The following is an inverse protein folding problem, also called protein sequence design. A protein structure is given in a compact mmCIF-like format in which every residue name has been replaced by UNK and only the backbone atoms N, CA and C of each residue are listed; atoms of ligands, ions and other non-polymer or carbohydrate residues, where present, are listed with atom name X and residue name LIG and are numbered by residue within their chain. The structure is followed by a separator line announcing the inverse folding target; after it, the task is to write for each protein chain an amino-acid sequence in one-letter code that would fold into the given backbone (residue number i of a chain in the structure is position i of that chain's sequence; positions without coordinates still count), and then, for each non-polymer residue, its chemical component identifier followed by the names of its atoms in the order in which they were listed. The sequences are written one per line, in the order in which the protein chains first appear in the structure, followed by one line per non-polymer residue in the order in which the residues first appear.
data_IF_942122479824
#
_entry.id   IF_942122479824
#
_cell.length_a   1.000
_cell.length_b   1.000
_cell.length_c   1.000
_cell.angle_alpha   90.00
_cell.angle_beta   90.00
_cell.angle_gamma   90.00
#
_symmetry.space_group_name_H-M   'P 1'
#
loop_
_entity.id
_entity.type
_entity.pdbx_description
1 polymer ?
#
# COMPACT_ATOMS: atom_id res chain seq x y z
N UNK A 1 -29.25 -4.43 33.26
CA UNK A 1 -29.66 -3.86 32.26
C UNK A 1 -27.45 -3.73 30.91
N UNK A 2 -27.69 -4.12 30.05
CA UNK A 2 -26.12 -4.27 29.76
C UNK A 2 -26.00 -2.55 28.79
N UNK A 3 -24.92 -2.38 29.24
CA UNK A 3 -24.52 -1.27 28.59
C UNK A 3 -23.57 -1.67 27.13
N UNK A 4 -24.73 -1.36 26.17
CA UNK A 4 -24.03 -1.28 24.70
C UNK A 4 -22.73 -0.55 24.79
N UNK A 5 -21.77 -0.32 24.83
CA UNK A 5 -20.26 0.50 24.64
C UNK A 5 -20.54 0.47 22.97
N UNK A 6 -21.20 1.07 21.87
CA UNK A 6 -20.78 0.96 20.22
C UNK A 6 -20.12 2.02 20.41
N UNK A 7 -18.60 2.00 20.56
CA UNK A 7 -17.74 2.89 20.04
C UNK A 7 -17.85 3.31 18.67
N UNK A 8 -17.31 4.11 17.99
CA UNK A 8 -17.78 4.21 16.47
C UNK A 8 -17.17 3.34 15.53
N UNK A 9 -17.55 2.30 15.16
CA UNK A 9 -16.92 1.27 14.00
C UNK A 9 -15.64 1.98 13.72
N UNK A 10 -14.60 1.20 13.35
CA UNK A 10 -13.47 2.41 12.73
C UNK A 10 -13.77 1.57 11.48
N UNK A 11 -14.61 1.23 10.06
CA UNK A 11 -14.25 0.66 9.14
C UNK A 11 -15.10 1.61 8.75
N UNK A 12 -16.57 1.67 9.22
CA UNK A 12 -17.84 3.17 9.09
C UNK A 12 -16.68 4.59 9.45
N UNK A 13 -16.11 4.44 10.18
CA UNK A 13 -14.84 5.96 10.07
C UNK A 13 -14.55 6.51 8.83
N UNK A 14 -13.62 5.10 8.01
CA UNK A 14 -12.74 5.04 7.40
C UNK A 14 -13.88 5.42 5.74
N UNK A 15 -14.84 4.56 5.74
CA UNK A 15 -15.39 4.86 4.51
C UNK A 15 -16.51 5.82 4.17
N UNK A 16 -16.97 6.40 5.40
CA UNK A 16 -17.23 7.71 5.43
C UNK A 16 -16.25 9.12 5.16
N UNK A 17 -14.88 8.67 5.67
CA UNK A 17 -13.66 9.73 5.25
C UNK A 17 -13.45 9.62 3.62
N UNK A 18 -13.45 8.79 3.32
CA UNK A 18 -13.19 8.27 1.59
C UNK A 18 -14.68 8.43 0.89
N UNK A 19 -15.67 8.73 1.18
CA UNK A 19 -16.74 9.27 0.47
C UNK A 19 -16.41 11.21 0.64
N UNK A 20 -16.11 11.38 1.46
CA UNK A 20 -15.92 12.83 1.96
C UNK A 20 -14.97 13.14 0.98
N UNK A 21 -13.93 12.73 0.43
CA UNK A 21 -12.80 12.63 0.27
C UNK A 21 -13.36 12.72 -1.56
N UNK A 22 -13.96 12.13 -2.23
CA UNK A 22 -14.43 11.93 -3.31
C UNK A 22 -15.52 12.82 -3.81
N UNK A 23 -16.11 13.68 -2.39
CA UNK A 23 -17.49 14.77 -2.72
C UNK A 23 -16.72 16.18 -2.99
N UNK A 24 -15.01 16.13 -2.16
CA UNK A 24 -14.22 17.49 -2.66
C UNK A 24 -14.52 17.73 -4.09
N UNK A 25 -14.55 19.13 -4.15
CA UNK A 25 -14.55 19.99 -5.54
C UNK A 25 -12.90 19.76 -6.91
N UNK A 26 -13.01 20.26 -7.68
CA UNK A 26 -12.07 20.23 -8.36
C UNK A 26 -11.11 19.23 -8.98
N UNK A 27 -10.22 19.32 -9.74
CA UNK A 27 -9.45 18.25 -10.07
C UNK A 27 -7.96 18.23 -10.60
N UNK A 28 -7.00 17.58 -10.80
CA UNK A 28 -5.42 17.98 -11.19
C UNK A 28 -5.34 18.24 -9.64
N UNK A 29 -4.28 19.58 -9.94
CA UNK A 29 -3.06 19.63 -8.86
C UNK A 29 -3.62 20.81 -7.92
N UNK A 30 -5.26 21.36 -8.30
CA UNK A 30 -5.65 21.47 -7.19
C UNK A 30 -6.11 20.83 -6.22
N UNK A 31 -6.90 19.64 -7.06
CA UNK A 31 -7.23 18.70 -6.03
C UNK A 31 -6.10 17.78 -4.80
N UNK A 32 -5.08 17.90 -6.06
CA UNK A 32 -3.59 17.27 -4.89
C UNK A 32 -3.35 17.92 -4.39
N UNK A 33 -3.28 19.63 -3.97
CA UNK A 33 -3.08 20.15 -3.02
C UNK A 33 -3.76 19.98 -1.90
N UNK A 34 -5.24 19.92 -1.83
CA UNK A 34 -6.09 19.41 -0.47
C UNK A 34 -5.82 18.41 -0.37
N UNK A 35 -5.69 17.26 -1.14
CA UNK A 35 -5.39 16.27 -0.42
C UNK A 35 -3.62 15.92 0.26
N UNK A 36 -3.10 16.60 -0.30
CA UNK A 36 -1.32 16.60 0.82
C UNK A 36 -1.42 17.44 1.84
N UNK A 37 -2.01 18.47 2.02
CA UNK A 37 -2.55 19.35 3.12
C UNK A 37 -3.10 18.10 4.24
N UNK A 38 -4.34 17.69 3.59
CA UNK A 38 -4.83 16.39 4.46
C UNK A 38 -3.94 15.51 4.89
N UNK A 39 -3.06 14.79 4.27
CA UNK A 39 -2.20 13.84 4.53
C UNK A 39 -0.97 14.45 5.59
N UNK A 40 -0.64 15.37 5.28
CA UNK A 40 0.47 16.01 6.30
C UNK A 40 0.08 16.49 7.05
N UNK A 41 -1.43 17.12 7.37
CA UNK A 41 -1.82 17.02 8.97
C UNK A 41 -2.37 16.06 9.66
N UNK A 42 -3.18 15.69 8.87
CA UNK A 42 -3.76 14.07 9.35
C UNK A 42 -2.97 12.81 10.33
N UNK A 43 -3.75 12.50 11.20
CA UNK A 43 -3.12 11.09 11.84
C UNK A 43 -3.38 10.03 10.41
N UNK A 44 -2.67 8.77 11.02
CA UNK A 44 -2.63 7.65 10.24
C UNK A 44 -4.18 7.13 9.81
N UNK A 45 -4.82 7.47 10.50
CA UNK A 45 -6.55 6.53 10.43
C UNK A 45 -6.94 7.97 8.90
N UNK A 46 -6.87 9.14 8.81
CA UNK A 46 -6.65 10.18 8.11
C UNK A 46 -5.59 10.26 6.33
N UNK A 47 -4.53 9.63 6.65
CA UNK A 47 -3.82 9.69 5.90
C UNK A 47 -3.91 8.33 5.06
N UNK A 48 -4.51 6.73 5.42
CA UNK A 48 -4.82 5.71 5.14
C UNK A 48 -5.88 6.25 4.28
N UNK A 49 -7.02 6.57 4.65
CA UNK A 49 -8.06 7.39 3.75
C UNK A 49 -7.89 8.06 2.66
N UNK A 50 -6.67 8.90 2.84
CA UNK A 50 -6.22 9.85 1.54
C UNK A 50 -5.60 8.73 0.54
N UNK A 51 -4.76 7.89 0.81
CA UNK A 51 -4.29 6.89 0.13
C UNK A 51 -5.48 6.10 -0.63
N UNK A 52 -6.32 5.64 0.05
CA UNK A 52 -7.35 4.92 -0.05
C UNK A 52 -8.34 5.33 -1.41
N UNK A 53 -8.67 6.65 -1.05
CA UNK A 53 -9.42 7.34 -2.03
C UNK A 53 -8.80 7.50 -3.45
N UNK A 54 -7.15 7.73 -3.34
CA UNK A 54 -6.63 8.02 -4.42
C UNK A 54 -7.45 7.15 -6.51
N UNK A 55 -7.37 5.83 -6.21
CA UNK A 55 -7.82 4.97 -6.70
C UNK A 55 -9.23 5.25 -7.82
N UNK A 56 -10.03 5.84 -6.52
CA UNK A 56 -11.32 5.85 -7.19
C UNK A 56 -11.37 7.69 -7.73
N UNK A 57 -10.54 7.73 -7.09
CA UNK A 57 -10.46 9.80 -7.97
C UNK A 57 -9.60 9.45 -9.55
N UNK A 58 -8.67 8.87 -9.43
CA UNK A 58 -7.91 8.33 -10.36
C UNK A 58 -8.72 7.58 -11.37
N UNK A 59 -9.68 6.84 -11.14
CA UNK A 59 -10.62 6.13 -12.25
C UNK A 59 -11.73 7.40 -12.68
N UNK A 60 -12.01 8.08 -12.05
CA UNK A 60 -12.64 9.44 -12.10
C UNK A 60 -11.92 10.28 -13.09
N UNK A 61 -10.36 9.95 -13.40
CA UNK A 61 -10.50 10.95 -14.32
C UNK A 61 -9.56 12.54 -13.54
N UNK A 62 -9.74 12.71 -11.95
CA UNK A 62 -9.73 13.76 -11.33
C UNK A 62 -8.58 13.99 -10.34
N UNK A 63 -7.82 12.99 -10.38
CA UNK A 63 -6.78 13.11 -9.85
C UNK A 63 -5.27 12.91 -10.69
N UNK A 64 -5.47 12.20 -11.44
CA UNK A 64 -4.16 11.61 -12.62
C UNK A 64 -2.74 11.15 -12.07
N UNK A 65 -1.21 11.65 -12.00
CA UNK A 65 -0.29 11.49 -11.85
C UNK A 65 -0.01 12.42 -10.35
N UNK A 66 -1.20 13.57 -10.26
CA UNK A 66 -0.83 14.56 -9.44
C UNK A 66 -0.55 14.50 -8.16
N UNK A 67 -1.24 12.87 -7.46
CA UNK A 67 -1.35 12.58 -6.64
C UNK A 67 0.17 11.25 -6.17
N UNK A 68 1.07 11.45 -6.85
CA UNK A 68 2.02 10.25 -7.31
C UNK A 68 3.32 10.22 -6.01
N UNK A 69 3.50 11.85 -5.34
CA UNK A 69 4.18 12.15 -4.32
C UNK A 69 3.41 12.08 -3.09
N UNK A 70 2.53 11.12 -2.83
CA UNK A 70 1.37 10.88 -1.57
C UNK A 70 1.73 9.78 -1.54
N UNK A 71 1.76 8.55 -2.54
CA UNK A 71 1.80 7.14 -2.67
C UNK A 71 3.36 6.69 -2.20
N UNK A 72 4.40 7.79 -2.46
CA UNK A 72 5.82 7.78 -2.79
C UNK A 72 6.25 8.06 -1.42
N UNK A 73 5.47 9.02 -0.58
CA UNK A 73 6.08 9.29 0.66
C UNK A 73 5.53 8.59 1.68
N UNK A 74 4.16 7.88 1.54
CA UNK A 74 3.42 6.61 2.54
C UNK A 74 4.73 5.42 2.15
N UNK A 75 5.46 5.35 1.09
CA UNK A 75 6.07 4.30 1.12
C UNK A 75 7.66 4.24 1.83
N UNK A 76 7.85 5.62 1.94
CA UNK A 76 9.65 5.88 3.12
C UNK A 76 9.29 5.47 4.08
N UNK A 77 8.01 5.84 4.77
CA UNK A 77 7.47 5.39 6.08
C UNK A 77 7.63 3.74 6.75
N UNK A 78 7.73 3.41 7.82
CA UNK A 78 7.82 2.35 8.67
C UNK A 78 6.47 1.89 9.13
N UNK A 79 5.27 2.81 8.61
CA UNK A 79 4.02 2.24 9.03
C UNK A 79 3.12 1.60 8.40
N UNK A 80 3.45 0.11 8.46
CA UNK A 80 2.70 -0.68 7.75
C UNK A 80 1.17 -0.66 7.25
N UNK A 81 0.16 0.03 8.22
CA UNK A 81 -1.27 0.44 7.35
C UNK A 81 -1.15 1.56 6.66
N UNK A 82 0.03 2.42 6.24
CA UNK A 82 0.25 3.55 5.67
C UNK A 82 0.70 2.86 4.14
N UNK A 83 1.98 2.14 4.19
CA UNK A 83 2.51 1.09 3.33
C UNK A 83 1.23 0.47 2.78
N UNK A 84 0.26 -0.37 3.06
CA UNK A 84 -0.46 -1.39 3.15
C UNK A 84 -1.47 -0.78 1.66
N UNK A 85 -2.15 0.75 2.57
CA UNK A 85 -2.81 1.50 1.78
C UNK A 85 -2.44 2.13 0.78
N UNK A 86 -0.90 2.56 0.23
CA UNK A 86 0.20 3.20 -0.55
C UNK A 86 0.46 2.05 -2.20
N UNK A 87 0.22 0.45 -1.42
CA UNK A 87 0.47 -0.36 -2.56
C UNK A 87 -0.63 -1.22 -3.09
N UNK A 88 -1.60 -0.12 -2.94
CA UNK A 88 -3.26 -0.40 -3.76
C UNK A 88 -3.43 0.17 -4.95
N UNK A 89 -4.00 0.16 -5.72
CA UNK A 89 -4.20 0.24 -7.13
C UNK A 89 -3.57 1.45 -7.64
N UNK A 90 -3.84 2.26 -7.00
CA UNK A 90 -2.90 3.61 -7.77
C UNK A 90 -1.79 3.63 -8.39
N UNK A 91 -0.97 2.59 -7.03
CA UNK A 91 0.50 2.60 -6.89
C UNK A 91 1.02 1.36 -8.60
N UNK A 92 0.11 0.45 -8.41
CA UNK A 92 0.14 -0.01 -9.54
C UNK A 92 -0.08 0.30 -10.91
N UNK A 93 -0.71 1.54 -11.13
CA UNK A 93 -1.05 2.44 -12.21
C UNK A 93 -0.17 3.41 -12.24
N UNK A 94 0.12 3.99 -11.44
CA UNK A 94 0.96 5.45 -11.61
C UNK A 94 2.38 5.83 -11.20
N UNK A 95 2.67 4.50 -10.54
CA UNK A 95 4.33 3.74 -10.39
C UNK A 95 4.90 3.60 -11.81
N UNK A 96 6.24 3.86 -11.99
CA UNK A 96 6.97 3.29 -13.08
C UNK A 96 7.10 1.32 -12.36
N UNK A 97 8.22 0.79 -13.21
CA UNK A 97 8.29 -0.46 -12.97
C UNK A 97 9.16 -1.07 -11.49
N UNK A 98 10.24 -0.01 -12.04
CA UNK A 98 10.92 0.06 -10.74
C UNK A 98 10.72 0.34 -9.28
N UNK A 99 10.00 1.78 -9.48
CA UNK A 99 9.33 1.97 -7.89
C UNK A 99 8.42 0.89 -7.69
N UNK A 100 7.46 0.45 -8.58
CA UNK A 100 6.66 -0.33 -7.61
C UNK A 100 7.21 -1.90 -7.56
N UNK A 101 8.40 -2.35 -7.63
CA UNK A 101 8.76 -3.48 -7.31
C UNK A 101 9.95 -3.35 -5.84
N UNK A 102 10.54 -1.84 -5.59
CA UNK A 102 10.39 -1.31 -4.17
C UNK A 102 9.73 -1.10 -3.33
N UNK A 103 8.18 -0.45 -4.01
CA UNK A 103 7.21 -0.89 -2.96
C UNK A 103 6.65 -2.58 -2.31
N UNK A 104 6.75 -2.92 -3.38
CA UNK A 104 6.43 -4.66 -3.20
C UNK A 104 7.71 -4.86 -2.17
N UNK A 105 8.83 -5.08 -2.45
CA UNK A 105 9.93 -5.15 -1.06
C UNK A 105 9.64 -4.35 -0.01
N UNK A 106 9.35 -3.35 0.03
CA UNK A 106 8.72 -2.49 1.18
C UNK A 106 7.85 -3.40 1.96
N UNK A 107 6.90 -3.81 1.78
CA UNK A 107 5.63 -4.88 1.95
C UNK A 107 6.25 -5.56 2.87
N UNK A 108 7.27 -6.52 1.60
CA UNK A 108 7.85 -8.11 2.62
C UNK A 108 8.60 -7.62 3.09
N UNK A 109 9.39 -6.25 3.09
CA UNK A 109 10.42 -6.05 4.37
C UNK A 109 9.53 -5.76 6.07
N UNK A 110 8.11 -4.84 5.80
CA UNK A 110 7.18 -4.65 6.88
C UNK A 110 6.52 -5.89 7.00
N UNK A 111 6.21 -6.71 6.49
CA UNK A 111 5.54 -8.12 7.09
C UNK A 111 3.93 -7.77 6.38
N UNK A 112 3.75 -6.79 5.12
CA UNK A 112 2.93 -6.86 4.80
C UNK A 112 2.54 -7.97 4.10
N UNK A 113 0.97 -8.52 3.95
CA UNK A 113 0.37 -9.39 3.39
C UNK A 113 0.75 -9.03 1.46
N UNK A 114 1.42 -9.51 0.77
CA UNK A 114 1.51 -9.43 -0.42
C UNK A 114 0.40 -9.34 -1.49
N UNK A 115 -0.76 -10.05 -0.92
CA UNK A 115 -2.09 -9.62 -1.29
C UNK A 115 -2.52 -8.55 -1.54
N UNK A 116 -2.04 -7.33 -0.61
CA UNK A 116 -3.09 -6.01 -0.32
C UNK A 116 -2.18 -5.11 -2.02
N UNK A 117 -0.86 -5.63 -2.27
CA UNK A 117 -0.28 -5.52 -3.32
C UNK A 117 -0.93 -5.38 -4.65
N UNK A 118 -1.47 -4.35 -5.05
CA UNK A 118 -2.31 -4.21 -6.28
C UNK A 118 -1.17 -4.35 -8.04
N UNK A 119 -1.52 -5.50 -8.56
CA UNK A 119 -0.81 -5.62 -9.43
C UNK A 119 -0.06 -6.86 -9.60
N UNK A 120 0.04 -7.03 -8.20
CA UNK A 120 1.61 -8.57 -8.79
C UNK A 120 1.60 -9.23 -9.55
N UNK A 121 0.64 -9.98 -9.84
CA UNK A 121 0.44 -11.08 -10.99
C UNK A 121 0.84 -10.55 -12.24
N UNK A 122 0.02 -9.31 -12.66
CA UNK A 122 0.41 -8.55 -13.80
C UNK A 122 2.29 -7.42 -13.88
N UNK A 123 2.31 -7.83 -13.16
CA UNK A 123 3.66 -6.75 -13.13
C UNK A 123 5.10 -7.49 -12.81
N UNK A 124 4.76 -8.42 -12.04
CA UNK A 124 5.81 -9.64 -12.01
C UNK A 124 6.69 -9.59 -12.99
N UNK A 125 7.76 -9.28 -12.33
CA UNK A 125 9.18 -9.67 -13.99
C UNK A 125 10.01 -10.31 -13.38
N UNK A 126 11.61 -10.95 -13.97
CA UNK A 126 12.38 -11.60 -13.57
C UNK A 126 13.12 -10.65 -12.68
N UNK A 127 12.93 -9.15 -12.83
CA UNK A 127 13.72 -8.60 -11.35
C UNK A 127 13.35 -8.86 -10.00
N UNK A 128 12.17 -8.79 -10.10
CA UNK A 128 11.35 -8.97 -8.52
C UNK A 128 11.63 -10.50 -8.27
N UNK A 129 11.70 -11.35 -8.98
CA UNK A 129 11.66 -13.01 -8.44
C UNK A 129 13.37 -12.87 -8.03
N UNK A 130 14.29 -12.52 -8.74
CA UNK A 130 15.73 -12.26 -8.17
C UNK A 130 15.76 -11.34 -7.10
N UNK A 131 14.83 -9.89 -6.93
CA UNK A 131 14.93 -9.43 -5.75
C UNK A 131 14.35 -10.24 -4.19
N UNK A 132 12.95 -11.37 -4.84
CA UNK A 132 12.57 -11.90 -3.96
C UNK A 132 13.34 -13.39 -3.45
N UNK A 133 13.99 -13.69 -4.15
CA UNK A 133 15.54 -14.50 -4.38
C UNK A 133 16.71 -14.12 -3.08
N UNK A 134 17.00 -13.23 -3.72
CA UNK A 134 18.23 -12.55 -2.45
C UNK A 134 17.34 -12.24 -1.21
N UNK A 135 16.67 -12.15 -1.00
CA UNK A 135 15.61 -11.51 -0.16
C UNK A 135 15.81 -13.03 1.00
N UNK A 136 15.51 -13.96 0.57
CA UNK A 136 14.95 -15.06 0.78
C UNK A 136 16.56 -15.63 1.53
N UNK A 137 18.06 -15.40 0.62
CA UNK A 137 18.68 -15.69 0.86
C UNK A 137 19.61 -15.04 2.03
N UNK A 138 19.31 -13.75 1.83
CA UNK A 138 19.56 -13.14 3.36
C UNK A 138 19.00 -13.35 4.62
N UNK A 139 17.95 -13.71 4.43
CA UNK A 139 17.09 -14.68 5.45
C UNK A 139 17.17 -15.44 6.17
N UNK A 140 17.99 -16.44 5.11
CA UNK A 140 18.46 -17.76 5.20
C UNK A 140 19.74 -17.59 6.24
N UNK A 141 20.34 -17.26 5.19
CA UNK A 141 22.07 -16.72 6.11
C UNK A 141 21.91 -16.31 7.05
N UNK A 142 21.01 -15.92 7.71
CA UNK A 142 21.36 -15.26 9.29
C UNK A 142 20.39 -15.73 10.33
N UNK A 143 20.00 -17.29 9.59
CA UNK A 143 19.02 -18.39 10.69
C UNK A 143 17.94 -17.76 11.18
N UNK A 144 17.07 -17.29 10.09
CA UNK A 144 15.93 -16.13 9.76
C UNK A 144 14.48 -16.81 8.75
N UNK A 145 13.40 -17.31 9.06
CA UNK A 145 12.12 -17.82 8.53
C UNK A 145 12.48 -17.00 7.11
N UNK A 146 12.35 -17.41 6.09
CA UNK A 146 11.58 -16.83 4.84
C UNK A 146 9.89 -16.75 5.48
N UNK A 147 9.31 -15.22 4.74
CA UNK A 147 7.66 -15.45 4.86
C UNK A 147 7.27 -16.53 3.79
N UNK A 148 6.38 -16.71 4.20
CA UNK A 148 5.43 -17.68 3.45
C UNK A 148 5.10 -16.89 2.08
N UNK A 149 4.29 -15.67 2.18
CA UNK A 149 4.73 -15.01 0.96
C UNK A 149 5.60 -15.00 -0.23
N UNK A 150 6.97 -14.83 0.18
CA UNK A 150 7.83 -15.34 -0.74
C UNK A 150 7.52 -16.48 -0.86
N UNK A 151 7.86 -17.36 -0.26
CA UNK A 151 7.84 -18.54 -0.75
C UNK A 151 6.64 -19.04 -1.53
N UNK A 152 6.04 -18.77 -1.09
CA UNK A 152 4.73 -18.91 -2.27
C UNK A 152 5.36 -18.18 -3.87
N UNK A 153 5.76 -16.98 -3.99
CA UNK A 153 5.92 -16.44 -5.00
C UNK A 153 7.62 -17.25 -5.78
N UNK A 154 8.13 -17.70 -4.86
CA UNK A 154 9.14 -18.66 -4.86
C UNK A 154 9.07 -19.90 -5.63
N UNK A 155 8.12 -20.63 -5.61
CA UNK A 155 7.76 -21.72 -5.27
C UNK A 155 8.57 -22.44 -4.34
N UNK A 156 8.72 -22.31 -3.48
CA UNK A 156 9.59 -22.47 -2.62
C UNK A 156 8.82 -23.91 -2.04
N UNK A 157 9.25 -25.11 -1.55
CA UNK A 157 8.79 -26.55 -0.88
C UNK A 157 8.55 -25.81 0.57
N UNK A 158 7.72 -26.41 1.13
CA UNK A 158 7.41 -26.37 2.53
C UNK A 158 8.45 -26.76 3.48
N UNK A 159 9.23 -27.99 2.95
CA UNK A 159 9.92 -28.69 3.57
C UNK A 159 11.70 -28.42 3.91
N UNK A 160 11.83 -27.36 3.17
CA UNK A 160 13.65 -26.24 3.64
C UNK A 160 13.73 -26.31 5.08
N UNK A 161 14.53 -27.63 5.93
CA UNK A 161 14.91 -27.45 6.99
C UNK A 161 15.56 -26.16 7.86
N UNK A 162 15.42 -25.68 8.60
CA UNK A 162 15.71 -24.11 8.90
C UNK A 162 17.41 -24.80 9.60
#
# INVERSE_FOLDING_TARGET
MAARSVGPDPGLGEATRIQLLQALPGAGAELAAVLKELYERGDTAERTAVLRALPLLDRAGRIGAHAKGLVEDALRTNDARLVTAAAGPYAARRLDQEQWRQAVLKCVFLGVPLDAVAGLARRRDPELDRMFAAFAAERIAAGRRVPDDVRRQLQLDQDLPV
#
